data_IF_929788429521
#
_entry.id   IF_929788429521
#
_cell.length_a   1.000
_cell.length_b   1.000
_cell.length_c   1.000
_cell.angle_alpha   90.00
_cell.angle_beta   90.00
_cell.angle_gamma   90.00
#
_symmetry.space_group_name_H-M   'P 1'
#
loop_
_entity.id
_entity.type
_entity.pdbx_description
1 polymer ?
#
# COMPACT_ATOMS: atom_id res chain seq x y z
N UNK A 1 1.01 -13.52 -9.95
CA UNK A 1 1.89 -12.64 -10.43
C UNK A 1 2.73 -13.23 -10.92
N UNK A 2 3.83 -12.83 -11.76
CA UNK A 2 5.19 -14.00 -12.25
C UNK A 2 6.33 -12.95 -12.00
N UNK A 3 7.13 -14.66 -11.89
CA UNK A 3 8.57 -14.20 -11.73
C UNK A 3 9.88 -13.79 -13.30
N UNK A 4 8.46 -14.32 -14.18
CA UNK A 4 9.52 -14.17 -15.10
C UNK A 4 8.08 -13.29 -16.11
N UNK A 5 8.36 -12.24 -16.85
CA UNK A 5 7.70 -11.41 -17.84
C UNK A 5 7.27 -12.47 -18.98
N UNK A 6 8.01 -13.25 -19.46
CA UNK A 6 7.82 -14.19 -20.71
C UNK A 6 6.61 -15.21 -20.21
N UNK A 7 6.42 -15.31 -19.35
CA UNK A 7 5.52 -15.95 -18.92
C UNK A 7 4.18 -16.00 -18.74
N UNK A 8 4.18 -14.31 -18.62
CA UNK A 8 2.40 -13.49 -18.84
C UNK A 8 1.87 -14.33 -19.95
N UNK A 9 2.26 -13.61 -21.09
CA UNK A 9 1.79 -13.51 -21.94
C UNK A 9 0.89 -15.25 -22.66
N UNK A 10 2.16 -16.63 -22.70
CA UNK A 10 1.84 -17.77 -22.72
C UNK A 10 0.36 -18.03 -21.66
N UNK A 11 0.57 -17.62 -20.33
CA UNK A 11 -0.38 -17.89 -19.20
C UNK A 11 -1.77 -17.30 -19.90
N UNK A 12 -1.93 -16.12 -20.31
CA UNK A 12 -3.23 -15.44 -20.72
C UNK A 12 -3.08 -15.65 -21.93
N UNK A 13 -2.83 -16.36 -22.79
CA UNK A 13 -2.99 -17.17 -23.79
C UNK A 13 -4.19 -18.26 -24.05
N UNK A 14 -4.08 -18.41 -22.53
CA UNK A 14 -4.61 -19.70 -22.43
C UNK A 14 -6.17 -19.72 -21.47
N UNK A 15 -6.41 -18.25 -20.68
CA UNK A 15 -7.35 -17.66 -20.03
C UNK A 15 -8.38 -16.78 -21.19
N UNK A 16 -9.63 -16.73 -20.69
CA UNK A 16 -10.93 -15.85 -21.36
C UNK A 16 -10.04 -14.50 -21.91
N UNK A 17 -9.05 -14.12 -21.56
CA UNK A 17 -8.74 -12.70 -21.81
C UNK A 17 -7.27 -12.98 -22.74
N UNK A 18 -7.41 -14.55 -23.71
CA UNK A 18 -6.46 -14.67 -24.70
C UNK A 18 -6.33 -13.84 -25.75
N UNK A 19 -7.18 -13.53 -26.32
CA UNK A 19 -7.16 -12.68 -27.66
C UNK A 19 -6.67 -11.47 -27.05
N UNK A 20 -6.55 -10.62 -25.97
CA UNK A 20 -6.04 -9.77 -25.60
C UNK A 20 -4.49 -9.52 -24.80
N UNK A 21 -3.74 -10.84 -25.06
CA UNK A 21 -2.25 -11.51 -24.14
C UNK A 21 -1.66 -10.49 -24.10
N UNK A 22 -1.07 -10.30 -25.44
CA UNK A 22 -0.19 -8.84 -26.32
C UNK A 22 -0.26 -7.82 -25.57
N UNK A 23 -1.79 -7.27 -25.28
CA UNK A 23 -1.81 -6.36 -24.85
C UNK A 23 -1.97 -5.85 -23.35
N UNK A 24 -2.28 -6.96 -22.44
CA UNK A 24 -2.31 -7.07 -21.24
C UNK A 24 -1.11 -7.53 -20.62
N UNK A 25 0.02 -8.28 -21.08
CA UNK A 25 1.01 -8.58 -21.27
C UNK A 25 2.20 -6.77 -21.45
N UNK A 26 1.33 -6.26 -21.98
CA UNK A 26 1.69 -4.69 -22.21
C UNK A 26 1.75 -3.85 -21.03
N UNK A 27 0.41 -3.92 -20.32
CA UNK A 27 0.54 -3.22 -19.38
C UNK A 27 1.33 -3.65 -17.62
N UNK A 28 2.19 -5.06 -17.83
CA UNK A 28 2.58 -5.17 -16.53
C UNK A 28 3.86 -4.25 -16.25
N UNK A 29 3.20 -4.48 -14.72
CA UNK A 29 4.65 -3.51 -14.02
C UNK A 29 5.68 -4.65 -13.39
N UNK A 30 6.66 -3.98 -13.22
CA UNK A 30 7.87 -4.18 -12.32
C UNK A 30 7.29 -4.78 -10.51
N UNK A 31 7.70 -5.29 -9.96
CA UNK A 31 7.21 -4.94 -8.68
C UNK A 31 7.83 -6.32 -7.68
N UNK A 32 7.62 -6.08 -6.65
CA UNK A 32 8.35 -7.23 -5.44
C UNK A 32 7.35 -7.53 -4.69
N UNK A 33 7.57 -9.15 -4.53
CA UNK A 33 7.18 -9.76 -3.38
C UNK A 33 7.80 -10.06 -2.37
N UNK A 34 7.36 -11.00 -1.27
CA UNK A 34 8.21 -10.78 -0.01
C UNK A 34 8.48 -12.61 0.62
N UNK A 35 9.43 -12.83 1.09
CA UNK A 35 9.19 -14.27 1.28
C UNK A 35 10.17 -13.88 2.74
N UNK A 36 9.42 -14.76 3.65
CA UNK A 36 10.32 -14.83 4.73
C UNK A 36 11.70 -15.79 5.11
N UNK A 37 12.73 -14.71 5.64
CA UNK A 37 13.74 -14.79 6.00
C UNK A 37 13.95 -14.64 7.32
N UNK A 38 15.51 -14.69 7.34
CA UNK A 38 16.47 -14.36 8.67
C UNK A 38 16.49 -13.10 8.88
N UNK A 39 16.16 -12.97 10.32
CA UNK A 39 16.69 -11.50 11.00
C UNK A 39 17.89 -10.67 10.47
N UNK A 40 17.70 -9.93 10.26
CA UNK A 40 19.11 -8.86 9.78
C UNK A 40 18.55 -7.47 10.01
N UNK A 41 19.60 -6.76 11.40
CA UNK A 41 19.41 -5.34 11.34
C UNK A 41 19.43 -4.37 9.97
N UNK A 42 18.95 -3.59 9.67
CA UNK A 42 18.45 -3.12 8.56
C UNK A 42 18.04 -3.28 7.76
N UNK A 43 17.89 -4.77 7.43
CA UNK A 43 17.01 -5.53 6.65
C UNK A 43 15.10 -5.20 6.25
N UNK A 44 14.71 -5.80 5.72
CA UNK A 44 13.03 -5.77 4.88
C UNK A 44 12.74 -6.47 6.37
N UNK A 45 11.72 -6.03 7.11
CA UNK A 45 10.42 -6.39 7.49
C UNK A 45 9.39 -5.64 7.37
N UNK A 46 8.50 -6.77 8.17
CA UNK A 46 6.76 -6.19 8.18
C UNK A 46 6.60 -6.68 10.00
N UNK A 47 5.77 -5.20 10.38
CA UNK A 47 5.07 -5.20 11.94
C UNK A 47 6.46 -5.20 12.92
N UNK A 48 6.05 -5.49 14.04
CA UNK A 48 7.51 -5.40 15.41
C UNK A 48 7.60 -3.50 15.05
N UNK A 49 8.70 -3.36 15.41
CA UNK A 49 9.75 -2.47 15.92
C UNK A 49 10.55 -2.16 15.19
N UNK A 50 11.01 -0.87 14.78
CA UNK A 50 12.07 -0.12 13.34
C UNK A 50 13.20 -0.71 13.88
N UNK A 51 14.43 -0.12 13.08
CA UNK A 51 15.52 -0.49 13.18
C UNK A 51 16.07 1.01 12.84
N UNK A 52 16.66 1.92 13.70
CA UNK A 52 16.51 3.23 13.65
C UNK A 52 17.56 3.68 14.62
N UNK A 53 17.98 4.79 14.03
CA UNK A 53 19.54 5.15 14.85
C UNK A 53 19.26 5.65 16.05
N UNK A 54 19.85 6.01 17.32
CA UNK A 54 19.18 6.37 18.38
C UNK A 54 18.87 8.14 18.73
N UNK A 55 19.55 8.40 17.55
CA UNK A 55 18.95 9.66 16.85
C UNK A 55 17.34 10.49 16.35
N UNK A 56 17.08 9.42 16.44
CA UNK A 56 16.00 8.98 15.32
C UNK A 56 14.15 9.79 16.25
N UNK A 57 13.79 10.62 15.56
CA UNK A 57 12.73 11.10 16.42
C UNK A 57 11.40 10.78 15.65
N UNK A 58 10.72 9.82 16.62
CA UNK A 58 9.81 9.17 16.35
C UNK A 58 8.39 9.78 15.82
N UNK A 59 7.93 9.45 14.56
CA UNK A 59 6.67 10.08 13.65
C UNK A 59 5.46 10.05 14.12
N UNK A 60 5.00 11.73 14.30
CA UNK A 60 4.01 11.86 14.63
C UNK A 60 2.80 12.22 13.28
N UNK A 61 1.79 12.80 13.40
CA UNK A 61 0.84 13.46 13.08
C UNK A 61 0.25 14.46 13.80
N UNK A 62 0.11 15.87 12.87
CA UNK A 62 -0.82 16.70 13.37
C UNK A 62 -2.28 16.20 13.41
N UNK A 63 -3.37 17.12 13.86
CA UNK A 63 -4.41 16.84 14.26
C UNK A 63 -5.08 17.01 12.86
N UNK A 64 -5.59 15.95 12.14
CA UNK A 64 -6.51 16.25 10.81
C UNK A 64 -7.28 17.71 10.43
N UNK A 65 -7.15 18.06 9.44
CA UNK A 65 -7.87 18.96 9.05
C UNK A 65 -9.15 18.92 8.78
N UNK A 66 -9.91 17.62 8.51
CA UNK A 66 -11.06 17.64 8.35
C UNK A 66 -11.51 16.71 10.46
N UNK A 67 -10.47 16.54 11.07
CA UNK A 67 -10.84 16.45 12.27
C UNK A 67 -11.85 16.43 12.87
N UNK A 68 -12.52 17.87 13.30
CA UNK A 68 -13.44 18.10 13.95
C UNK A 68 -14.49 17.05 13.41
N UNK A 69 -15.12 17.02 11.81
CA UNK A 69 -16.46 16.99 11.56
C UNK A 69 -16.23 15.30 11.77
N UNK A 70 -15.47 14.76 11.07
CA UNK A 70 -14.98 13.11 11.53
C UNK A 70 -15.27 12.83 12.94
N UNK A 71 -14.62 13.26 13.94
CA UNK A 71 -14.46 13.57 15.27
C UNK A 71 -16.18 13.37 15.89
N UNK A 72 -16.85 14.67 15.51
CA UNK A 72 -18.79 14.32 15.48
C UNK A 72 -19.46 13.24 14.86
N UNK A 73 -19.21 12.84 13.62
CA UNK A 73 -19.45 11.33 13.27
C UNK A 73 -19.28 10.63 13.85
N UNK A 74 -17.89 10.13 14.72
CA UNK A 74 -17.73 8.63 15.30
C UNK A 74 -17.79 8.80 16.68
N UNK A 75 -18.35 9.93 17.32
CA UNK A 75 -18.66 10.47 18.79
C UNK A 75 -19.81 9.54 19.26
N UNK A 76 -20.21 8.65 18.71
CA UNK A 76 -21.01 6.91 19.20
C UNK A 76 -20.10 6.32 19.11
N UNK A 77 -18.94 6.34 18.76
CA UNK A 77 -17.49 5.41 19.31
C UNK A 77 -16.87 5.29 20.77
N UNK A 78 -17.31 6.77 20.82
CA UNK A 78 -16.85 7.30 22.54
C UNK A 78 -15.96 8.45 22.36
N UNK A 79 -16.08 9.53 23.44
CA UNK A 79 -15.58 10.86 23.19
C UNK A 79 -14.34 10.64 23.21
N UNK A 80 -13.47 9.91 23.59
CA UNK A 80 -12.01 9.72 23.84
C UNK A 80 -11.16 9.23 22.53
N UNK A 81 -12.02 8.71 21.74
CA UNK A 81 -11.86 7.76 20.57
C UNK A 81 -12.26 9.06 19.48
N UNK A 82 -12.83 9.81 19.54
CA UNK A 82 -13.36 11.14 18.37
C UNK A 82 -12.43 11.74 18.87
N UNK A 83 -11.81 12.68 19.97
CA UNK A 83 -10.73 13.33 20.08
C UNK A 83 -9.42 13.29 19.41
N UNK A 84 -9.04 11.82 19.20
CA UNK A 84 -7.79 11.48 19.03
C UNK A 84 -7.63 12.16 17.39
N UNK A 85 -8.93 12.62 16.54
CA UNK A 85 -9.11 13.37 15.03
C UNK A 85 -8.71 14.52 15.08
N UNK A 86 -8.66 15.40 16.86
CA UNK A 86 -8.26 17.14 16.63
C UNK A 86 -7.48 17.09 17.18
N UNK A 87 -6.56 16.27 17.87
CA UNK A 87 -5.18 16.41 18.40
C UNK A 87 -3.65 15.60 17.65
N UNK A 88 -2.92 15.99 17.40
CA UNK A 88 -1.72 15.32 17.23
C UNK A 88 -1.15 14.16 18.30
N UNK A 89 -0.83 12.55 16.91
CA UNK A 89 -0.35 11.58 17.69
C UNK A 89 0.68 11.11 16.85
N UNK A 90 1.04 9.93 17.50
CA UNK A 90 2.24 9.36 17.22
C UNK A 90 2.06 8.39 16.33
N UNK A 91 2.56 8.03 15.10
CA UNK A 91 1.88 6.93 14.10
C UNK A 91 2.82 5.50 14.27
N UNK A 92 2.07 4.55 13.65
CA UNK A 92 2.84 3.07 14.24
C UNK A 92 3.63 2.35 13.27
N UNK A 93 4.31 1.76 13.39
CA UNK A 93 5.61 1.61 12.49
C UNK A 93 4.85 0.00 11.75
N UNK A 94 4.94 0.64 10.35
CA UNK A 94 4.15 -0.97 9.39
C UNK A 94 4.99 -1.65 9.04
N UNK A 95 6.17 -1.10 8.10
CA UNK A 95 7.41 -2.05 7.59
C UNK A 95 8.54 -0.65 7.42
N UNK A 96 9.75 -1.79 7.43
CA UNK A 96 10.81 -0.99 6.56
C UNK A 96 11.15 -1.90 4.98
N UNK A 97 11.63 -1.24 4.83
CA UNK A 97 12.13 -2.23 3.35
C UNK A 97 13.72 -1.49 2.93
N UNK A 98 14.76 -2.78 2.76
CA UNK A 98 15.53 -2.92 2.62
C UNK A 98 16.24 -2.03 0.70
N UNK A 99 16.27 -0.79 0.78
CA UNK A 99 16.43 -0.70 -0.82
C UNK A 99 17.73 -1.12 -1.47
N UNK A 100 18.55 -1.57 -0.56
CA UNK A 100 20.24 -2.07 -0.55
C UNK A 100 19.76 -3.59 -1.75
N UNK A 101 18.85 -4.28 -1.20
CA UNK A 101 18.06 -5.96 -1.35
C UNK A 101 18.64 -5.69 -3.34
N UNK A 102 19.18 -6.70 -3.34
CA UNK A 102 19.87 -7.30 -4.79
C UNK A 102 17.90 -7.52 -5.83
N UNK A 103 17.36 -7.93 -4.97
CA UNK A 103 16.17 -7.90 -5.55
C UNK A 103 15.02 -7.10 -5.89
N UNK A 104 15.33 -5.98 -5.16
CA UNK A 104 14.47 -4.78 -4.92
C UNK A 104 15.38 -4.13 -6.09
N UNK A 105 16.34 -3.81 -6.17
CA UNK A 105 17.14 -2.82 -6.77
C UNK A 105 16.94 -3.51 -8.56
N UNK A 106 17.23 -4.69 -8.70
CA UNK A 106 16.47 -5.39 -9.93
C UNK A 106 15.29 -5.06 -10.43
N UNK A 107 14.05 -5.37 -9.54
CA UNK A 107 12.89 -4.77 -10.05
C UNK A 107 12.47 -3.24 -10.10
N UNK A 108 12.81 -2.47 -8.82
CA UNK A 108 12.32 -1.36 -9.11
C UNK A 108 13.53 -0.07 -9.32
N UNK A 109 14.62 -0.87 -9.40
CA UNK A 109 15.93 0.29 -9.15
C UNK A 109 15.52 1.66 -9.94
N UNK A 110 14.99 1.93 -11.14
CA UNK A 110 14.75 2.80 -12.08
C UNK A 110 13.43 3.56 -11.19
N UNK A 111 12.98 2.88 -10.52
CA UNK A 111 11.64 3.57 -9.53
C UNK A 111 11.93 4.41 -8.13
N UNK A 112 12.69 3.22 -7.46
CA UNK A 112 13.23 3.85 -6.42
C UNK A 112 14.60 4.17 -5.45
N UNK A 113 14.92 4.88 -4.98
CA UNK A 113 16.42 4.80 -4.48
C UNK A 113 16.84 3.72 -4.48
N UNK A 114 18.57 3.48 -5.12
CA UNK A 114 19.49 2.28 -4.55
C UNK A 114 19.80 2.10 -3.30
N UNK A 115 19.74 3.19 -2.38
CA UNK A 115 20.52 3.10 -0.96
C UNK A 115 19.20 3.31 0.26
N UNK A 116 19.77 2.96 1.24
CA UNK A 116 19.06 3.28 2.73
C UNK A 116 18.00 2.60 2.89
N UNK A 117 16.99 2.79 3.16
CA UNK A 117 16.04 2.43 3.69
C UNK A 117 14.65 3.32 3.43
N UNK A 118 13.21 2.70 3.46
CA UNK A 118 11.67 3.27 3.20
C UNK A 118 10.93 2.78 4.73
N UNK A 119 11.12 3.59 5.55
CA UNK A 119 10.25 3.30 6.86
C UNK A 119 8.97 3.94 6.42
N UNK A 120 7.96 2.83 6.50
CA UNK A 120 6.69 2.98 6.53
C UNK A 120 5.42 3.25 8.10
N UNK A 121 5.34 4.37 8.47
CA UNK A 121 4.79 4.36 9.39
C UNK A 121 3.00 4.81 9.01
N UNK A 122 2.08 4.42 9.66
CA UNK A 122 0.35 4.73 9.80
C UNK A 122 0.11 4.78 10.96
N UNK A 123 -1.41 5.80 11.28
CA UNK A 123 -2.06 6.01 12.13
C UNK A 123 -2.86 4.33 12.32
N UNK A 124 -2.30 4.02 13.35
CA UNK A 124 -3.28 2.53 13.72
C UNK A 124 -4.14 2.70 14.54
N UNK A 125 -4.56 4.03 14.66
CA UNK A 125 -5.51 4.33 15.68
C UNK A 125 -7.13 4.99 14.71
N UNK A 126 -6.80 5.83 14.41
CA UNK A 126 -7.42 6.45 13.30
C UNK A 126 -7.31 6.57 11.88
N UNK A 127 -5.96 6.21 11.95
CA UNK A 127 -5.93 6.05 10.12
C UNK A 127 -7.04 5.32 8.98
N UNK A 128 -7.59 3.96 9.29
CA UNK A 128 -8.99 3.87 8.92
C UNK A 128 -10.20 4.57 8.61
N UNK A 129 -9.89 5.84 9.28
CA UNK A 129 -10.95 6.84 8.72
C UNK A 129 -10.50 7.71 8.39
N UNK A 130 -9.28 7.80 7.74
CA UNK A 130 -8.64 9.07 7.04
C UNK A 130 -7.91 8.25 5.70
N UNK A 131 -8.06 9.35 4.54
CA UNK A 131 -7.37 8.74 3.12
C UNK A 131 -6.19 9.77 2.67
N UNK A 132 -6.17 10.33 3.77
CA UNK A 132 -5.11 11.49 3.34
C UNK A 132 -3.30 11.67 3.53
N UNK A 133 -2.11 12.06 3.26
CA UNK A 133 -1.18 12.45 3.33
C UNK A 133 -1.27 12.61 4.65
N UNK A 134 -1.59 13.00 5.93
CA UNK A 134 -1.62 13.12 7.25
C UNK A 134 -1.62 12.04 7.89
N UNK A 135 -2.28 10.93 7.60
CA UNK A 135 -2.34 9.71 8.33
C UNK A 135 -1.09 8.81 8.36
N UNK A 136 -0.15 9.23 7.25
CA UNK A 136 1.36 8.11 7.04
C UNK A 136 2.61 9.22 7.25
N UNK A 137 3.26 8.28 7.21
CA UNK A 137 4.62 8.94 7.49
C UNK A 137 5.83 8.18 6.56
N UNK A 138 5.87 8.47 4.92
CA UNK A 138 7.45 7.54 4.87
C UNK A 138 8.61 8.36 4.32
N UNK A 139 9.56 7.22 4.98
CA UNK A 139 10.52 8.45 5.62
C UNK A 139 11.76 7.19 4.75
N UNK A 140 12.23 8.17 3.72
CA UNK A 140 13.65 7.89 3.42
C UNK A 140 15.40 7.61 3.76
N UNK A 141 15.40 6.54 5.11
CA UNK A 141 16.28 6.96 5.72
C UNK A 141 17.69 6.21 5.12
N UNK A 142 18.89 7.05 5.61
CA UNK A 142 20.31 6.97 4.95
C UNK A 142 21.17 6.09 6.14
N UNK A 143 20.78 6.02 7.36
CA UNK A 143 21.56 6.20 8.29
C UNK A 143 22.12 4.82 8.31
N UNK A 144 23.56 4.60 7.82
CA UNK A 144 24.54 3.15 8.11
C UNK A 144 23.55 2.56 9.46
N UNK A 145 24.08 0.99 9.08
CA UNK A 145 23.27 -0.26 9.59
C UNK A 145 24.46 -0.52 10.79
N UNK A 146 25.25 -0.15 10.84
CA UNK A 146 26.10 -0.14 12.23
C UNK A 146 25.89 0.84 13.00
N UNK A 147 24.77 1.46 12.76
CA UNK A 147 24.38 2.84 13.74
C UNK A 147 23.10 2.26 14.39
N UNK A 148 22.29 1.62 14.06
CA UNK A 148 20.74 1.09 13.77
C UNK A 148 21.00 0.67 15.26
N UNK A 149 19.77 0.40 15.78
CA UNK A 149 19.28 -0.42 16.99
C UNK A 149 17.60 -0.68 16.66
N UNK A 150 17.35 -1.79 17.45
CA UNK A 150 16.16 -2.08 17.14
C UNK A 150 15.48 -0.75 18.75
N UNK A 151 14.27 -0.43 17.67
CA UNK A 151 13.39 0.63 18.50
C UNK A 151 12.53 0.04 19.01
N UNK A 152 11.93 0.20 20.46
CA UNK A 152 10.31 -0.44 20.76
C UNK A 152 9.82 1.11 20.66
N UNK A 153 8.65 0.84 20.53
CA UNK A 153 7.41 1.54 20.59
C UNK A 153 7.60 2.56 21.90
N UNK A 154 7.32 3.97 21.42
CA UNK A 154 7.16 5.22 22.65
C UNK A 154 5.94 4.72 23.28
N UNK A 155 5.95 5.27 24.48
CA UNK A 155 4.69 4.78 25.75
C UNK A 155 3.83 5.72 25.00
N UNK A 156 3.96 7.07 24.51
CA UNK A 156 2.84 7.70 23.81
C UNK A 156 2.43 7.30 22.77
N UNK A 157 2.76 6.12 22.20
CA UNK A 157 2.08 5.71 20.86
C UNK A 157 1.06 4.35 21.35
N UNK A 158 1.94 3.69 22.59
CA UNK A 158 1.23 2.51 23.43
C UNK A 158 -0.20 3.39 24.16
N UNK A 159 -0.19 3.97 24.63
CA UNK A 159 -1.36 4.83 25.03
C UNK A 159 -2.05 6.00 24.14
N UNK A 160 -1.55 5.72 23.17
CA UNK A 160 -2.64 6.39 22.11
C UNK A 160 -3.15 5.08 21.49
N UNK A 161 -2.75 4.02 20.86
CA UNK A 161 -3.01 2.92 19.98
C UNK A 161 -4.25 2.43 21.72
N UNK A 162 -4.23 2.25 22.93
CA UNK A 162 -4.96 1.41 24.18
C UNK A 162 -6.15 2.71 24.22
N UNK A 163 -6.25 3.89 23.77
CA UNK A 163 -7.69 4.34 24.32
C UNK A 163 -8.47 3.66 22.57
N UNK A 164 -7.91 3.69 21.77
CA UNK A 164 -9.34 3.08 20.49
C UNK A 164 -8.88 1.29 20.37
N UNK A 165 -8.13 0.61 21.77
CA UNK A 165 -8.44 -0.70 21.79
C UNK A 165 -7.83 -1.50 20.75
N UNK A 166 -6.42 -0.81 20.66
CA UNK A 166 -5.65 -1.21 19.37
C UNK A 166 -4.11 -1.75 19.79
N UNK A 167 -3.52 -3.03 19.44
CA UNK A 167 -2.48 -3.36 19.58
C UNK A 167 -1.43 -3.09 18.63
N UNK A 168 -2.04 -2.20 17.99
CA UNK A 168 -0.36 -1.97 16.67
C UNK A 168 -0.39 -3.06 16.08
N UNK A 169 0.64 -2.90 14.87
CA UNK A 169 1.15 -3.21 13.89
C UNK A 169 2.44 -4.66 15.10
N UNK A 170 1.86 -5.16 16.11
CA UNK A 170 3.08 -5.66 16.72
C UNK A 170 4.20 -7.41 15.94
N UNK A 171 3.33 -7.79 15.03
CA UNK A 171 4.20 -9.23 14.83
C UNK A 171 4.90 -8.55 13.82
N UNK A 172 6.59 -8.97 14.06
CA UNK A 172 7.74 -9.00 13.19
C UNK A 172 7.55 -9.87 12.39
N UNK A 173 7.64 -9.61 10.66
CA UNK A 173 8.07 -10.82 9.68
C UNK A 173 9.45 -9.86 9.05
N UNK A 174 9.99 -10.86 8.66
CA UNK A 174 11.61 -10.62 8.44
C UNK A 174 11.51 -11.01 6.79
N UNK A 175 11.73 -10.36 5.60
CA UNK A 175 11.22 -10.88 4.62
C UNK A 175 12.80 -10.51 4.07
N UNK A 176 12.72 -11.06 2.61
CA UNK A 176 13.55 -11.09 1.21
C UNK A 176 12.68 -10.54 0.61
N UNK A 177 13.23 -9.64 -0.31
CA UNK A 177 12.46 -9.95 -2.00
C UNK A 177 12.59 -10.39 -3.10
N UNK A 178 11.03 -10.79 -3.48
CA UNK A 178 11.40 -11.85 -4.70
C UNK A 178 10.99 -11.03 -5.88
N UNK A 179 11.52 -10.71 -6.80
CA UNK A 179 11.24 -9.84 -8.15
C UNK A 179 10.32 -10.20 -8.78
N UNK A 180 9.05 -9.71 -9.55
CA UNK A 180 7.86 -10.74 -10.10
C UNK A 180 7.66 -9.45 -11.05
N UNK A 181 6.37 -10.02 -12.13
CA UNK A 181 5.44 -8.75 -12.94
C UNK A 181 4.23 -9.14 -12.36
N UNK A 182 3.78 -7.33 -11.87
CA UNK A 182 2.38 -7.86 -11.51
C UNK A 182 1.58 -7.66 -12.79
N UNK A 183 0.30 -8.26 -12.99
CA UNK A 183 -0.74 -7.88 -14.19
C UNK A 183 -1.45 -6.89 -13.06
N UNK A 184 -2.31 -5.39 -14.02
CA UNK A 184 -3.32 -4.94 -13.66
C UNK A 184 -4.95 -6.18 -13.15
N UNK A 185 -5.56 -4.97 -12.72
CA UNK A 185 -6.95 -5.50 -11.74
C UNK A 185 -7.92 -5.41 -13.07
N UNK A 186 -9.28 -6.24 -12.91
CA UNK A 186 -10.10 -5.91 -14.01
C UNK A 186 -10.52 -4.37 -14.60
N UNK A 187 -10.90 -3.89 -13.19
CA UNK A 187 -11.15 -2.51 -12.85
C UNK A 187 -10.45 -1.50 -13.19
N UNK A 188 -8.75 -1.46 -13.05
CA UNK A 188 -8.06 -1.08 -13.77
C UNK A 188 -7.60 -1.22 -15.12
N UNK A 189 -7.63 -2.25 -15.99
CA UNK A 189 -7.68 -2.86 -16.96
C UNK A 189 -9.07 -1.62 -17.88
N UNK A 190 -10.29 -1.70 -17.25
CA UNK A 190 -11.31 -0.80 -17.77
C UNK A 190 -10.55 0.73 -18.35
N UNK A 191 -10.13 0.95 -17.26
CA UNK A 191 -9.53 2.44 -17.13
C UNK A 191 -8.24 2.44 -17.80
N UNK A 192 -7.08 1.75 -17.79
CA UNK A 192 -6.25 1.84 -18.27
C UNK A 192 -5.72 1.25 -20.05
N UNK A 193 -6.79 0.43 -20.36
CA UNK A 193 -6.57 -0.35 -21.38
C UNK A 193 -7.11 0.31 -22.98
N UNK A 194 -5.86 -0.11 -23.83
CA UNK A 194 -5.63 0.98 -24.68
C UNK A 194 -6.97 0.70 -26.18
N UNK A 195 -7.95 -0.77 -26.09
CA UNK A 195 -8.48 -0.97 -26.68
C UNK A 195 -9.77 -0.61 -25.51
N UNK A 196 -11.08 -0.18 -27.07
CA UNK A 196 -12.16 -0.59 -26.08
C UNK A 196 -12.72 -1.94 -25.69
N UNK A 197 -12.76 -2.78 -26.93
CA UNK A 197 -12.79 -4.10 -27.09
C UNK A 197 -11.73 -5.10 -25.58
N UNK A 198 -10.97 -4.32 -24.89
CA UNK A 198 -9.80 -4.93 -23.72
C UNK A 198 -10.64 -4.33 -22.56
N UNK A 199 -11.48 -3.14 -22.97
CA UNK A 199 -11.86 -2.45 -21.80
C UNK A 199 -13.15 -2.94 -21.40
N UNK A 200 -13.85 -3.73 -22.21
CA UNK A 200 -15.22 -4.41 -22.28
C UNK A 200 -15.14 -6.12 -22.05
N UNK A 201 -14.05 -6.36 -22.61
CA UNK A 201 -13.59 -7.54 -22.37
C UNK A 201 -13.42 -7.88 -20.56
N UNK A 202 -12.93 -6.62 -20.35
CA UNK A 202 -11.98 -7.32 -18.73
C UNK A 202 -13.03 -6.98 -17.12
N UNK A 203 -14.38 -6.50 -18.06
CA UNK A 203 -15.11 -6.34 -16.80
C UNK A 203 -16.61 -7.15 -17.08
N UNK A 204 -16.33 -8.40 -18.58
CA UNK A 204 -17.33 -9.42 -18.88
C UNK A 204 -17.46 -10.36 -17.23
N UNK A 205 -18.60 -10.41 -17.60
CA UNK A 205 -18.93 -11.96 -16.59
C UNK A 205 -18.14 -12.81 -16.67
N UNK A 206 -17.65 -13.48 -18.12
CA UNK A 206 -16.77 -14.58 -18.64
C UNK A 206 -15.38 -14.36 -18.08
N UNK A 207 -15.14 -12.89 -17.49
CA UNK A 207 -14.00 -12.74 -17.11
C UNK A 207 -13.88 -12.74 -15.64
N UNK A 208 -14.64 -12.91 -14.51
CA UNK A 208 -14.64 -13.14 -13.55
C UNK A 208 -14.10 -13.99 -12.79
N UNK A 209 -13.60 -15.81 -13.65
CA UNK A 209 -13.16 -16.71 -13.04
C UNK A 209 -11.15 -16.60 -13.14
N UNK A 210 -11.09 -16.09 -14.18
CA UNK A 210 -9.77 -15.33 -14.64
C UNK A 210 -9.29 -14.38 -13.73
N UNK A 211 -9.98 -13.37 -13.51
CA UNK A 211 -10.22 -11.76 -12.13
C UNK A 211 -9.70 -12.00 -10.90
N UNK A 212 -11.05 -13.44 -10.31
CA UNK A 212 -10.69 -13.72 -9.04
C UNK A 212 -9.87 -14.31 -8.60
N UNK A 213 -9.49 -15.41 -9.29
CA UNK A 213 -8.23 -16.05 -9.51
C UNK A 213 -7.17 -16.33 -9.08
N UNK A 214 -6.73 -15.54 -10.31
CA UNK A 214 -5.33 -14.80 -10.39
C UNK A 214 -5.07 -13.51 -9.51
N UNK A 215 -6.23 -12.98 -8.91
CA UNK A 215 -5.77 -11.56 -7.82
C UNK A 215 -5.95 -12.29 -6.63
N UNK A 216 -6.75 -12.94 -6.38
CA UNK A 216 -6.98 -13.70 -4.98
C UNK A 216 -5.65 -14.93 -4.63
N UNK A 217 -5.06 -15.60 -6.06
CA UNK A 217 -4.21 -16.39 -6.05
C UNK A 217 -2.89 -15.42 -5.93
N UNK A 218 -2.52 -14.11 -6.73
CA UNK A 218 -1.54 -13.72 -6.85
C UNK A 218 -1.43 -12.24 -5.13
N UNK A 219 -2.24 -12.61 -4.39
CA UNK A 219 -2.23 -11.91 -2.96
C UNK A 219 -0.69 -12.85 -2.33
N UNK A 220 -1.11 -14.27 -2.06
CA UNK A 220 0.38 -14.83 -1.32
C UNK A 220 0.57 -16.15 -2.29
N UNK A 221 0.55 -16.33 -3.90
CA UNK A 221 0.88 -17.16 -4.47
C UNK A 221 1.38 -16.39 -6.23
N UNK A 222 2.76 -16.86 -6.38
CA UNK A 222 3.17 -16.69 -7.69
C UNK A 222 2.46 -18.28 -8.39
N UNK A 223 2.76 -17.69 -9.82
CA UNK A 223 2.48 -18.36 -10.77
C UNK A 223 3.19 -19.76 -11.23
N UNK A 224 4.14 -19.86 -10.18
CA UNK A 224 4.92 -21.12 -10.53
C UNK A 224 4.32 -22.02 -8.77
N UNK A 225 3.66 -21.04 -8.14
CA UNK A 225 2.83 -21.70 -7.30
C UNK A 225 3.80 -21.97 -5.66
N UNK A 226 4.84 -21.06 -6.08
CA UNK A 226 5.68 -20.66 -4.67
C UNK A 226 5.00 -19.95 -3.87
N UNK A 227 5.06 -20.04 -2.58
CA UNK A 227 4.45 -19.17 -1.49
C UNK A 227 4.77 -18.11 -1.01
N UNK A 228 4.12 -16.72 -1.24
CA UNK A 228 5.10 -15.57 -0.27
C UNK A 228 3.90 -14.64 0.57
N UNK A 229 4.58 -14.19 0.68
CA UNK A 229 3.76 -12.80 1.82
C UNK A 229 2.76 -12.27 1.13
N UNK A 230 1.43 -11.99 2.10
CA UNK A 230 0.85 -10.62 1.63
C UNK A 230 0.82 -9.50 1.60
N UNK A 231 2.23 -9.18 1.12
CA UNK A 231 2.54 -7.75 1.30
C UNK A 231 3.37 -7.83 -0.13
N UNK A 232 3.24 -6.22 -1.10
CA UNK A 232 4.45 -5.92 -2.00
C UNK A 232 4.34 -4.54 -2.19
N UNK A 233 5.67 -4.27 -2.71
CA UNK A 233 6.08 -3.17 -3.19
C UNK A 233 6.28 -3.10 -4.77
N UNK A 234 5.79 -1.67 -5.05
CA UNK A 234 5.60 -1.21 -6.21
C UNK A 234 4.23 -2.15 -6.73
N UNK A 235 4.78 -1.82 -8.20
CA UNK A 235 3.87 -2.59 -9.72
C UNK A 235 2.05 -2.13 -9.37
N UNK A 236 1.05 -2.80 -9.29
CA UNK A 236 -0.03 -2.50 -9.61
C UNK A 236 -1.10 -3.29 -8.02
N UNK A 237 -1.92 -2.16 -7.78
CA UNK A 237 -2.37 -2.48 -6.35
C UNK A 237 -3.60 -3.82 -7.43
N UNK A 238 -3.38 -5.22 -5.80
CA UNK A 238 -4.55 -5.78 -5.95
C UNK A 238 -5.48 -5.22 -5.18
N UNK A 239 -6.76 -4.31 -4.92
CA UNK A 239 -7.69 -4.01 -4.39
C UNK A 239 -8.81 -4.72 -3.65
N UNK A 240 -8.95 -4.98 -2.27
CA UNK A 240 -9.81 -5.15 -1.76
C UNK A 240 -11.58 -4.55 -2.21
N UNK A 241 -11.14 -3.35 -2.82
CA UNK A 241 -12.47 -2.55 -2.77
C UNK A 241 -12.61 -2.11 -4.21
N UNK A 242 -11.61 -0.77 -4.19
CA UNK A 242 -11.49 -0.64 -5.46
C UNK A 242 -10.00 -0.03 -5.81
N UNK A 243 -9.40 0.57 -7.04
CA UNK A 243 -8.04 1.20 -6.81
C UNK A 243 -7.95 2.30 -5.92
N UNK A 244 -7.00 1.71 -5.52
CA UNK A 244 -6.32 2.69 -4.13
C UNK A 244 -5.94 4.36 -4.61
N UNK A 245 -5.88 4.13 -5.74
CA UNK A 245 -5.65 5.26 -6.48
C UNK A 245 -6.36 6.53 -6.87
N UNK A 246 -7.45 5.89 -7.55
CA UNK A 246 -8.62 6.84 -7.23
C UNK A 246 -8.87 7.38 -5.80
N UNK A 247 -9.26 6.68 -5.06
CA UNK A 247 -9.13 7.39 -3.64
C UNK A 247 -8.46 8.53 -3.16
N UNK A 248 -7.29 8.38 -3.21
CA UNK A 248 -5.97 9.02 -3.17
C UNK A 248 -5.73 10.44 -4.24
N UNK A 249 -6.17 10.31 -5.61
CA UNK A 249 -7.05 11.65 -6.54
C UNK A 249 -7.74 11.96 -6.15
N UNK A 250 -8.75 11.54 -5.34
CA UNK A 250 -10.21 12.02 -4.99
C UNK A 250 -9.53 12.77 -3.86
N UNK A 251 -8.80 12.40 -2.61
CA UNK A 251 -8.47 12.92 -1.46
C UNK A 251 -7.72 14.30 -1.83
N UNK A 252 -6.26 14.28 -2.69
CA UNK A 252 -5.82 15.46 -3.15
C UNK A 252 -6.07 16.44 -4.07
N UNK A 253 -7.51 15.98 -4.55
CA UNK A 253 -8.48 17.16 -5.57
C UNK A 253 -9.26 17.92 -4.17
N UNK A 254 -9.86 16.84 -3.17
CA UNK A 254 -10.41 17.56 -2.18
C UNK A 254 -11.91 17.32 -2.73
N UNK A 255 -11.91 16.30 -3.41
CA UNK A 255 -13.23 15.99 -3.48
C UNK A 255 -14.00 14.78 -2.97
N UNK A 256 -12.85 14.06 -1.93
CA UNK A 256 -13.19 12.97 -0.79
C UNK A 256 -13.80 13.55 0.25
N UNK A 257 -14.75 13.39 0.95
CA UNK A 257 -15.51 13.98 1.94
C UNK A 257 -16.37 12.40 2.81
N UNK A 258 -15.29 11.71 3.35
CA UNK A 258 -15.41 11.07 4.03
C UNK A 258 -16.64 11.45 5.46
N UNK A 259 -17.45 10.24 4.78
CA UNK A 259 -19.22 10.47 5.58
C UNK A 259 -20.46 11.50 5.09
N UNK A 260 -19.75 12.34 4.33
CA UNK A 260 -20.61 13.42 3.76
C UNK A 260 -21.81 13.04 2.40
N UNK A 261 -20.61 12.51 1.61
CA UNK A 261 -21.07 12.56 0.42
C UNK A 261 -19.96 11.88 -0.75
N UNK A 262 -20.29 10.96 -1.72
CA UNK A 262 -19.60 10.16 -2.61
C UNK A 262 -19.30 10.79 -3.69
N UNK A 263 -17.77 11.51 -4.42
CA UNK A 263 -17.55 12.04 -5.17
C UNK A 263 -19.09 12.04 -6.57
N UNK A 264 -19.21 13.32 -7.31
CA UNK A 264 -20.22 12.82 -8.59
C UNK A 264 -19.17 12.61 -9.30
N UNK A 265 -19.77 12.06 -10.49
CA UNK A 265 -19.67 11.25 -11.92
C UNK A 265 -18.24 12.48 -12.72
N UNK A 266 -18.47 13.24 -12.53
CA UNK A 266 -17.65 14.23 -13.07
C UNK A 266 -16.33 14.40 -11.82
N UNK A 267 -16.45 14.35 -11.53
CA UNK A 267 -15.24 14.34 -10.23
C UNK A 267 -14.62 12.89 -10.11
N UNK A 268 -15.22 11.80 -10.17
CA UNK A 268 -14.96 10.52 -10.73
C UNK A 268 -13.74 10.65 -11.90
N UNK A 269 -14.39 10.70 -12.92
CA UNK A 269 -14.50 11.13 -14.24
C UNK A 269 -12.78 11.98 -14.36
N UNK A 270 -12.70 12.58 -13.55
CA UNK A 270 -11.58 13.52 -13.11
C UNK A 270 -10.39 12.81 -12.33
N UNK A 271 -10.70 11.94 -11.27
CA UNK A 271 -10.06 11.08 -10.91
C UNK A 271 -9.32 9.83 -11.87
N UNK A 272 -10.31 9.56 -12.37
CA UNK A 272 -9.67 8.65 -13.51
C UNK A 272 -8.77 8.72 -14.21
N UNK A 273 -8.82 10.05 -14.90
CA UNK A 273 -8.04 10.49 -16.12
C UNK A 273 -6.63 10.98 -15.12
N UNK A 274 -6.04 10.90 -13.87
CA UNK A 274 -5.19 11.10 -13.39
C UNK A 274 -4.59 9.87 -12.83
N UNK A 275 -5.12 8.48 -12.90
CA UNK A 275 -4.61 7.52 -12.10
C UNK A 275 -3.72 7.19 -12.86
N UNK A 276 -3.17 6.97 -14.01
CA UNK A 276 -1.68 6.58 -14.65
C UNK A 276 -0.38 7.80 -13.99
N UNK A 277 -1.27 8.79 -13.97
CA UNK A 277 0.20 9.03 -12.96
C UNK A 277 0.69 9.21 -11.29
N UNK A 278 -0.53 8.19 -10.81
CA UNK A 278 -0.59 7.25 -9.31
C UNK A 278 0.08 6.24 -9.74
N UNK A 279 1.08 6.14 -8.81
CA UNK A 279 1.97 4.57 -8.78
C UNK A 279 1.84 4.32 -6.90
N UNK A 280 2.24 2.84 -6.44
CA UNK A 280 1.87 2.29 -5.02
C UNK A 280 3.67 2.14 -5.07
N UNK A 281 3.62 2.56 -3.93
CA UNK A 281 4.86 1.95 -3.29
C UNK A 281 4.92 0.88 -2.71
N UNK A 282 3.59 0.67 -1.69
CA UNK A 282 3.57 -0.35 -0.85
C UNK A 282 2.09 -1.00 -0.84
N UNK A 283 1.81 -2.34 -0.72
CA UNK A 283 0.71 -2.84 0.19
C UNK A 283 1.00 -3.64 0.98
N UNK A 284 0.27 -3.59 2.20
CA UNK A 284 0.54 -4.21 3.25
C UNK A 284 -1.10 -4.71 3.87
N UNK A 285 -1.20 -5.93 3.71
CA UNK A 285 -1.82 -6.72 4.62
C UNK A 285 -2.10 -6.81 5.87
N UNK A 286 -3.29 -6.52 6.80
CA UNK A 286 -3.18 -5.70 8.21
C UNK A 286 -3.05 -7.27 9.17
N UNK A 287 -3.97 -8.16 8.44
CA UNK A 287 -4.20 -9.51 8.70
C UNK A 287 -2.79 -10.03 9.57
N UNK A 288 -1.74 -9.93 8.36
CA UNK A 288 -0.65 -10.28 8.46
C UNK A 288 0.05 -9.58 10.08
N UNK A 289 0.07 -7.97 10.29
CA UNK A 289 0.77 -7.49 10.93
C UNK A 289 0.64 -7.53 12.66
N UNK A 290 -0.43 -8.69 12.76
CA UNK A 290 -0.49 -9.03 14.37
C UNK A 290 -1.63 -7.57 14.86
N UNK A 291 -2.30 -6.89 14.39
CA UNK A 291 -3.23 -6.04 14.61
C UNK A 291 -4.36 -6.70 15.07
N UNK A 292 -5.47 -5.45 15.61
CA UNK A 292 -6.90 -5.77 16.36
C UNK A 292 -7.86 -5.96 14.79
N UNK A 293 -7.22 -5.53 13.59
CA UNK A 293 -7.61 -5.47 11.97
C UNK A 293 -7.98 -7.02 11.97
N UNK A 294 -9.43 -7.40 11.77
CA UNK A 294 -9.39 -8.72 11.42
C UNK A 294 -9.30 -9.11 10.19
N UNK A 295 -9.01 -7.87 9.30
CA UNK A 295 -9.23 -8.23 7.45
C UNK A 295 -8.89 -6.39 7.18
N UNK A 296 -8.44 -6.75 6.05
CA UNK A 296 -8.12 -5.03 5.06
C UNK A 296 -6.44 -5.22 4.99
N UNK A 297 -6.37 -4.19 3.98
CA UNK A 297 -5.02 -3.71 3.41
C UNK A 297 -5.04 -2.40 3.28
N UNK A 298 -4.00 -1.73 3.54
CA UNK A 298 -3.22 -0.51 3.76
C UNK A 298 -2.38 -0.46 2.19
N UNK A 299 -2.99 0.94 1.10
CA UNK A 299 -1.75 0.91 0.25
C UNK A 299 -1.13 2.45 0.25
N UNK A 300 -0.16 2.28 0.19
CA UNK A 300 0.94 3.54 0.32
C UNK A 300 0.99 4.22 -1.62
N UNK A 301 0.46 5.21 -1.52
CA UNK A 301 0.20 5.42 -3.34
C UNK A 301 0.77 6.78 -3.17
N UNK A 302 1.38 7.35 -4.24
CA UNK A 302 1.98 8.78 -4.52
C UNK A 302 1.55 8.94 -6.18
N UNK A 303 1.83 10.28 -6.44
CA UNK A 303 2.15 10.49 -7.71
C UNK A 303 3.47 10.65 -8.42
N UNK A 304 3.94 9.89 -9.58
CA UNK A 304 4.93 9.44 -10.27
C UNK A 304 6.13 10.53 -10.00
N UNK A 305 5.85 11.77 -10.14
CA UNK A 305 6.36 12.74 -9.91
C UNK A 305 6.98 13.65 -8.91
N UNK A 306 6.50 12.99 -7.66
CA UNK A 306 6.59 13.42 -6.24
C UNK A 306 7.82 12.03 -6.13
N UNK A 307 7.52 10.66 -6.32
CA UNK A 307 8.44 9.61 -6.30
C UNK A 307 9.76 9.87 -7.24
N UNK A 308 9.72 10.69 -8.23
CA UNK A 308 10.70 11.18 -9.05
C UNK A 308 11.59 12.32 -8.20
N UNK A 309 11.04 13.23 -7.72
CA UNK A 309 11.51 14.02 -6.49
C UNK A 309 12.48 13.76 -5.33
N UNK A 310 11.64 12.42 -5.15
CA UNK A 310 11.69 11.55 -3.70
C UNK A 310 10.94 12.54 -2.34
N UNK A 311 10.25 12.67 -2.76
CA UNK A 311 9.49 13.63 -2.13
C UNK A 311 8.14 12.60 -1.35
N UNK A 312 8.51 12.24 -0.47
CA UNK A 312 7.79 10.90 0.34
C UNK A 312 6.70 11.39 1.25
N UNK A 313 7.09 12.71 1.54
CA UNK A 313 5.86 13.26 2.52
C UNK A 313 4.60 13.91 1.84
N UNK A 314 4.50 12.93 0.38
CA UNK A 314 2.93 13.29 -0.56
C UNK A 314 2.38 12.24 -0.22
N UNK A 315 3.23 11.17 0.40
CA UNK A 315 2.62 9.57 -0.01
C UNK A 315 0.87 9.62 0.86
N UNK A 316 -0.07 9.09 0.10
CA UNK A 316 -1.45 9.04 0.67
C UNK A 316 -1.16 7.52 1.18
N UNK A 317 -2.10 7.04 2.65
CA UNK A 317 -1.94 5.78 3.15
C UNK A 317 -3.58 5.30 2.83
N UNK A 318 -3.98 4.54 1.66
CA UNK A 318 -5.80 4.04 1.60
C UNK A 318 -6.13 2.73 2.37
N UNK A 319 -6.71 2.80 2.76
CA UNK A 319 -7.24 1.19 3.96
C UNK A 319 -8.25 0.88 3.37
N UNK A 320 -8.50 -0.24 3.21
CA UNK A 320 -9.51 -0.86 1.85
C UNK A 320 -9.67 -2.41 2.88
N UNK A 321 -11.20 -2.62 3.31
CA UNK A 321 -11.94 -3.54 4.18
C UNK A 321 -12.58 -4.69 3.50
N UNK A 322 -12.59 -5.95 3.20
CA UNK A 322 -13.17 -6.87 2.71
C UNK A 322 -14.79 -6.90 3.26
#
# INVERSE_FOLDING_TARGET
>A
MFENRADIQPFLAQSELGPFAAEIAGLCKPSVCFEQATEKIGGTRFGGEPDLPPSFSWPAREAYSNGASVAERLASRGEDFARQFTVPAPVDFVCQIDLTDPAVKRALGPLLPGEGRLLFFWDGGCGPWSESTEAARVIWDHSPVDRLERRERPAALEDYLARGQRAGFSRPTHAAGVPVWSLPDRFLMQEIAATQELRDAAVADESDDFCGDVMDMGLTTLNSGRKVLSHRLGGWPIPEQRDPRLTAAAAANGFLRLFDRSPSEAEFEACSREVPAWTMLLQADMASLGTDFAEGTVYFVMRAEELTRRDFSRVHAIYQQT
#
